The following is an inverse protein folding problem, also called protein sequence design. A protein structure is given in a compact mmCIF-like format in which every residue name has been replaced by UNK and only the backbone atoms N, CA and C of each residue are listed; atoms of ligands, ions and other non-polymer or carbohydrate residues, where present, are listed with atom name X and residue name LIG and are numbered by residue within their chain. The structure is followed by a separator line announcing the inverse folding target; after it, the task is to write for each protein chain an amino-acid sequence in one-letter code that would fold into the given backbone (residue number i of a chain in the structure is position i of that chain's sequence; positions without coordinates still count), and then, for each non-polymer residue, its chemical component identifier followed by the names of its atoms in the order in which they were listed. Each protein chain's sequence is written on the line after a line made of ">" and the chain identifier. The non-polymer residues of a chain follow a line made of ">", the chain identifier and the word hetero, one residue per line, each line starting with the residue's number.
data_IF_099641548969
#
_entry.id   IF_099641548969
#
_cell.length_a   1.000
_cell.length_b   1.000
_cell.length_c   1.000
_cell.angle_alpha   90.00
_cell.angle_beta   90.00
_cell.angle_gamma   90.00
#
_symmetry.space_group_name_H-M   'P 1'
#
loop_
_entity.id
_entity.type
_entity.pdbx_description
1 polymer ?
#
# COMPACT_ATOMS: atom_id res chain seq x y z
N UNK A 1 -3.50 -6.56 21.03
CA UNK A 1 -4.54 -6.73 19.49
C UNK A 1 -3.66 -6.26 18.22
N UNK A 2 -2.80 -6.88 17.39
CA UNK A 2 -2.39 -6.89 16.63
C UNK A 2 -3.54 -5.89 15.38
N UNK A 3 -3.42 -4.46 15.43
CA UNK A 3 -4.09 -3.48 14.51
C UNK A 3 -4.02 -3.22 13.48
N UNK A 4 -2.45 -3.74 13.00
CA UNK A 4 -2.44 -3.52 11.59
C UNK A 4 -1.66 -4.88 11.25
N UNK A 5 -1.92 -5.07 9.85
CA UNK A 5 -1.38 -6.45 9.12
C UNK A 5 -0.02 -6.14 8.62
N UNK A 6 0.61 -5.19 8.39
CA UNK A 6 1.72 -4.93 7.59
C UNK A 6 2.17 -3.88 9.07
N UNK A 7 3.40 -4.19 9.53
CA UNK A 7 4.07 -3.59 10.67
C UNK A 7 4.64 -2.46 9.86
N UNK A 8 4.82 -0.93 10.93
CA UNK A 8 4.78 0.58 10.47
C UNK A 8 6.26 0.52 10.21
N UNK A 9 7.04 -0.54 10.38
CA UNK A 9 8.80 -0.39 10.67
C UNK A 9 9.34 -0.62 9.35
N UNK A 10 8.19 -1.56 8.76
CA UNK A 10 8.78 -1.30 7.27
C UNK A 10 8.60 -0.01 6.33
N UNK A 11 8.21 1.21 6.80
CA UNK A 11 8.20 2.44 6.07
C UNK A 11 8.74 3.72 6.37
N UNK A 12 10.09 3.30 7.49
CA UNK A 12 10.99 4.33 7.96
C UNK A 12 11.74 3.37 8.71
N UNK A 13 13.30 4.07 8.42
CA UNK A 13 14.33 3.50 9.38
C UNK A 13 14.29 4.54 10.32
N UNK A 14 14.30 5.52 10.29
CA UNK A 14 14.43 6.93 11.03
C UNK A 14 13.33 8.17 11.23
N UNK A 15 13.78 9.01 11.92
CA UNK A 15 12.58 10.08 12.29
C UNK A 15 12.53 10.66 10.96
N UNK A 16 13.29 10.80 9.93
CA UNK A 16 13.42 11.63 8.72
C UNK A 16 12.46 10.81 7.64
N UNK A 17 12.60 9.37 7.77
CA UNK A 17 11.31 8.41 7.48
C UNK A 17 10.04 8.75 7.49
N UNK A 18 10.20 9.24 8.45
CA UNK A 18 8.62 9.52 9.18
C UNK A 18 7.97 11.13 8.47
N UNK A 19 7.76 10.55 7.11
CA UNK A 19 6.85 11.89 6.76
C UNK A 19 6.02 10.81 5.71
N UNK A 20 4.92 11.91 5.40
CA UNK A 20 3.67 11.57 5.19
C UNK A 20 3.17 10.79 4.23
N UNK A 21 3.67 10.91 2.78
CA UNK A 21 3.97 9.62 1.85
C UNK A 21 4.11 8.62 2.73
N UNK A 22 5.37 8.58 3.14
CA UNK A 22 5.48 6.67 3.85
C UNK A 22 4.33 6.39 4.72
N UNK A 23 3.48 7.16 5.50
CA UNK A 23 2.12 6.80 6.44
C UNK A 23 1.55 6.84 5.43
N UNK A 24 0.94 7.18 4.08
CA UNK A 24 0.30 6.82 3.56
C UNK A 24 0.32 5.33 2.46
N UNK A 25 1.39 5.52 2.08
CA UNK A 25 2.15 4.08 1.44
C UNK A 25 1.54 3.00 2.59
N UNK A 26 2.05 3.18 3.93
CA UNK A 26 1.94 2.30 5.06
C UNK A 26 -0.17 1.32 5.76
N UNK A 27 -0.59 2.64 5.38
CA UNK A 27 -1.87 3.12 5.32
C UNK A 27 -2.37 1.98 3.74
N UNK A 28 -2.01 2.31 3.20
CA UNK A 28 -2.05 1.89 1.67
C UNK A 28 -1.80 0.36 1.55
N UNK A 29 -0.93 -0.31 2.03
CA UNK A 29 0.03 -1.50 2.46
C UNK A 29 -1.05 -2.53 3.35
N UNK A 30 -1.74 -1.90 4.57
CA UNK A 30 -2.76 -2.72 4.94
C UNK A 30 -4.05 -2.84 4.22
N UNK A 31 -4.41 -1.38 3.62
CA UNK A 31 -5.37 -1.76 3.24
C UNK A 31 -5.29 -2.82 2.04
N UNK A 32 -4.42 -3.04 1.23
CA UNK A 32 -4.25 -3.64 0.02
C UNK A 32 -4.28 -5.52 0.97
N UNK A 33 -3.42 -5.65 1.88
CA UNK A 33 -3.46 -6.29 2.95
C UNK A 33 -4.91 -7.49 3.18
N UNK A 34 -5.69 -6.59 3.63
CA UNK A 34 -7.08 -6.97 3.86
C UNK A 34 -8.35 -7.09 2.60
N UNK A 35 -7.54 -6.33 1.31
CA UNK A 35 -8.24 -6.83 0.29
C UNK A 35 -8.36 -8.06 -0.42
N UNK A 36 -6.94 -8.22 -0.02
CA UNK A 36 -6.28 -9.72 -0.95
C UNK A 36 -6.74 -10.16 0.28
N UNK A 37 -6.64 -10.45 1.52
CA UNK A 37 -7.47 -11.42 2.13
C UNK A 37 -9.16 -11.96 2.13
N UNK A 38 -9.54 -10.92 1.85
CA UNK A 38 -11.19 -10.84 1.43
C UNK A 38 -11.50 -11.48 0.13
N UNK A 39 -10.43 -11.22 -0.87
CA UNK A 39 -10.93 -11.33 -2.15
C UNK A 39 -11.40 -12.90 -2.77
N UNK A 40 -12.66 -13.57 -2.61
CA UNK A 40 -13.02 -14.33 -3.05
C UNK A 40 -11.82 -15.38 -4.60
N UNK A 41 -11.65 -14.34 -5.33
CA UNK A 41 -10.36 -14.66 -6.29
C UNK A 41 -9.56 -15.12 -5.98
N UNK A 42 -8.89 -14.56 -4.88
CA UNK A 42 -7.10 -15.03 -4.76
C UNK A 42 -7.41 -16.08 -3.63
N UNK A 43 -8.36 -16.95 -3.16
CA UNK A 43 -7.78 -18.03 -2.26
C UNK A 43 -7.14 -19.03 -2.96
N UNK A 44 -6.77 -19.70 -4.31
CA UNK A 44 -5.60 -20.35 -4.20
C UNK A 44 -4.02 -19.26 -4.52
N UNK A 45 -4.40 -17.98 -4.69
CA UNK A 45 -3.34 -17.34 -4.06
C UNK A 45 -2.75 -17.41 -2.48
N UNK A 46 -3.69 -17.28 -1.51
CA UNK A 46 -3.45 -16.96 -0.43
C UNK A 46 -3.04 -18.68 0.26
N UNK A 47 -3.65 -19.77 -0.74
CA UNK A 47 -3.08 -21.22 -0.34
C UNK A 47 -1.82 -21.53 -0.87
N UNK A 48 -1.40 -20.20 -1.92
CA UNK A 48 0.55 -20.84 -2.17
C UNK A 48 1.49 -19.92 -1.53
N UNK A 49 0.68 -18.66 -1.18
CA UNK A 49 1.93 -17.76 -0.46
C UNK A 49 1.35 -17.70 1.51
N UNK A 50 2.42 -17.47 2.32
CA UNK A 50 2.42 -17.37 3.59
C UNK A 50 1.97 -16.10 4.09
N UNK A 51 1.46 -15.73 5.58
CA UNK A 51 0.97 -14.50 5.35
C UNK A 51 2.19 -13.51 5.70
N UNK A 52 3.02 -13.71 5.85
CA UNK A 52 4.54 -13.00 5.90
C UNK A 52 5.38 -12.80 4.41
N UNK A 53 4.69 -13.87 3.05
CA UNK A 53 5.10 -13.43 1.88
C UNK A 53 4.07 -12.28 1.39
N UNK A 54 2.35 -12.77 1.34
CA UNK A 54 1.94 -11.58 1.02
C UNK A 54 2.16 -10.52 2.21
N UNK A 55 2.70 -10.47 3.38
CA UNK A 55 2.68 -8.86 3.58
C UNK A 55 4.02 -8.00 3.22
N UNK A 56 4.69 -9.00 2.83
CA UNK A 56 5.86 -8.39 1.80
C UNK A 56 5.52 -7.97 0.48
N UNK A 57 4.80 -9.10 0.14
CA UNK A 57 4.08 -8.42 -1.14
C UNK A 57 3.29 -6.78 -0.90
N UNK A 58 2.69 -7.01 0.18
CA UNK A 58 1.84 -5.84 0.24
C UNK A 58 3.02 -4.32 0.95
N UNK A 59 4.15 -4.49 1.09
CA UNK A 59 5.15 -3.80 1.52
C UNK A 59 5.48 -3.31 0.30
N UNK A 60 6.18 -4.32 -0.63
CA UNK A 60 7.07 -4.11 -1.46
C UNK A 60 6.25 -2.96 -2.83
N UNK A 61 4.95 -3.49 -2.76
CA UNK A 61 4.13 -3.13 -3.72
C UNK A 61 3.78 -1.65 -3.94
N UNK A 62 3.41 -1.52 -2.69
CA UNK A 62 2.62 -0.27 -1.64
C UNK A 62 4.36 0.79 -1.73
N UNK A 63 5.01 0.16 -1.73
CA UNK A 63 7.35 0.84 -1.97
C UNK A 63 7.23 1.26 -3.53
N UNK A 64 7.07 0.83 -4.54
CA UNK A 64 6.80 1.00 -5.97
C UNK A 64 5.89 1.62 -6.58
N UNK A 65 4.58 2.04 -5.77
CA UNK A 65 3.86 3.33 -6.46
C UNK A 65 4.99 4.94 -5.94
N UNK A 66 5.71 5.37 -5.29
CA UNK A 66 6.83 6.65 -5.29
C UNK A 66 6.67 6.98 -6.53
N UNK A 67 7.29 6.34 -7.40
CA UNK A 67 7.53 6.79 -8.88
C UNK A 67 6.06 7.47 -9.86
N UNK A 68 4.78 6.36 -9.07
CA UNK A 68 4.19 6.95 -9.92
C UNK A 68 2.88 8.04 -9.51
N UNK A 69 3.29 7.92 -7.90
CA UNK A 69 2.79 9.33 -7.39
C UNK A 69 3.32 10.53 -7.61
N UNK A 70 4.48 10.47 -7.68
CA UNK A 70 5.35 11.48 -8.39
C UNK A 70 5.61 11.49 -9.47
N UNK A 71 5.20 11.03 -10.58
CA UNK A 71 5.12 11.24 -11.76
C UNK A 71 3.31 11.64 -12.77
N UNK A 72 2.41 11.08 -11.21
CA UNK A 72 1.12 12.27 -11.30
C UNK A 72 1.20 13.32 -10.79
N UNK A 73 1.93 13.74 -9.84
CA UNK A 73 2.04 15.06 -9.09
C UNK A 73 2.48 15.80 -9.97
N UNK A 74 3.50 15.58 -10.92
CA UNK A 74 4.04 16.50 -11.51
C UNK A 74 3.40 16.78 -13.43
N UNK A 75 2.32 16.10 -13.54
CA UNK A 75 2.00 16.18 -14.50
C UNK A 75 2.48 15.48 -15.59
N UNK A 76 3.35 14.16 -15.36
CA UNK A 76 3.97 13.22 -16.33
C UNK A 76 2.86 12.31 -16.62
N UNK A 77 2.33 12.19 -15.59
CA UNK A 77 0.91 10.76 -15.82
C UNK A 77 -0.51 12.02 -15.17
N UNK A 78 -1.79 11.32 -15.86
CA UNK A 78 -3.06 11.79 -15.61
C UNK A 78 -3.23 10.53 -14.31
N UNK A 79 -2.61 9.71 -14.05
CA UNK A 79 -3.23 9.04 -12.71
C UNK A 79 -2.11 8.04 -12.59
N UNK A 80 -2.41 7.66 -11.02
CA UNK A 80 -1.15 6.32 -10.81
C UNK A 80 -1.39 5.22 -11.43
N UNK A 81 -0.16 4.76 -12.03
CA UNK A 81 0.07 3.27 -12.52
C UNK A 81 0.32 2.62 -11.93
N UNK A 82 -0.65 0.88 -12.48
CA UNK A 82 -0.82 -0.73 -11.54
C UNK A 82 0.13 -1.02 -12.81
N UNK A 83 1.33 -1.06 -12.59
CA UNK A 83 2.17 -1.93 -13.41
C UNK A 83 2.35 -3.68 -13.30
N UNK A 84 1.81 -4.42 -13.94
CA UNK A 84 1.88 -5.68 -13.32
C UNK A 84 3.49 -6.39 -13.23
N UNK A 85 4.25 -5.62 -13.85
CA UNK A 85 5.73 -5.82 -13.79
C UNK A 85 5.96 -5.74 -12.44
N UNK A 86 5.20 -5.64 -11.59
CA UNK A 86 6.20 -5.65 -9.98
C UNK A 86 5.28 -6.48 -9.43
N UNK A 87 4.73 -7.53 -10.13
CA UNK A 87 3.71 -8.62 -9.16
C UNK A 87 4.76 -9.32 -9.91
N UNK A 88 5.38 -9.64 -11.35
CA UNK A 88 6.06 -10.17 -11.99
C UNK A 88 7.76 -10.75 -11.49
N UNK A 89 8.17 -9.12 -11.04
CA UNK A 89 9.31 -9.30 -10.16
C UNK A 89 9.32 -9.48 -8.85
N UNK A 90 7.69 -9.70 -7.92
CA UNK A 90 8.12 -10.23 -6.63
C UNK A 90 7.70 -11.70 -6.90
N UNK A 91 6.64 -12.42 -7.88
CA UNK A 91 6.54 -13.71 -8.24
C UNK A 91 6.51 -14.08 -9.49
N UNK A 92 7.53 -14.64 -9.60
CA UNK A 92 8.06 -14.35 -11.33
C UNK A 92 7.50 -15.57 -12.39
N UNK A 93 6.52 -16.74 -11.25
CA UNK A 93 6.16 -17.82 -11.22
C UNK A 93 4.57 -17.37 -11.64
N UNK A 94 4.01 -15.82 -11.43
CA UNK A 94 2.64 -15.91 -11.53
C UNK A 94 1.52 -16.09 -12.95
N UNK A 95 0.39 -16.85 -12.83
CA UNK A 95 -0.36 -16.83 -13.98
C UNK A 95 -0.46 -15.23 -13.78
N UNK A 96 -1.02 -15.16 -15.44
CA UNK A 96 -1.86 -13.57 -16.04
C UNK A 96 -2.47 -13.82 -14.98
N UNK A 97 -3.86 -14.43 -15.27
CA UNK A 97 -5.20 -14.29 -14.46
C UNK A 97 -4.80 -13.92 -12.94
N UNK A 98 -4.24 -14.50 -12.09
CA UNK A 98 -3.99 -13.94 -10.44
C UNK A 98 -3.27 -12.94 -10.89
N UNK A 99 -2.34 -12.42 -11.86
CA UNK A 99 -1.62 -11.05 -11.56
C UNK A 99 -2.49 -9.84 -12.20
N UNK A 100 -3.76 -10.62 -12.62
CA UNK A 100 -4.59 -9.10 -13.25
C UNK A 100 -5.53 -8.90 -11.78
N UNK A 101 -6.17 -10.28 -11.29
CA UNK A 101 -6.39 -10.41 -9.93
C UNK A 101 -5.68 -9.00 -8.73
N UNK A 102 -4.80 -9.55 -9.18
CA UNK A 102 -3.72 -8.73 -7.86
C UNK A 102 -3.70 -6.80 -8.00
N UNK A 103 -3.62 -6.50 -9.47
CA UNK A 103 -3.75 -5.67 -9.79
C UNK A 103 -5.08 -4.77 -9.73
N UNK A 104 -5.84 -5.93 -9.91
CA UNK A 104 -7.79 -5.02 -9.43
C UNK A 104 -7.83 -4.77 -8.02
N UNK A 105 -7.30 -5.79 -7.01
CA UNK A 105 -7.36 -5.63 -5.98
C UNK A 105 -7.02 -4.44 -5.49
N UNK A 106 -5.09 -3.97 -5.93
CA UNK A 106 -4.62 -3.27 -5.85
C UNK A 106 -5.32 -1.81 -5.92
N UNK A 107 -5.51 -2.08 -7.36
CA UNK A 107 -6.42 -0.56 -7.75
C UNK A 107 -7.62 0.13 -6.67
N UNK A 108 -8.67 -1.14 -6.20
CA UNK A 108 -9.33 -0.74 -5.67
C UNK A 108 -9.20 -0.26 -4.28
N UNK A 109 -8.03 -0.74 -3.32
CA UNK A 109 -7.76 -0.30 -2.33
C UNK A 109 -7.16 0.55 -2.31
N UNK A 110 -6.68 1.01 -3.77
CA UNK A 110 -6.14 2.67 -3.65
C UNK A 110 -7.53 3.53 -3.94
N UNK A 111 -8.41 3.67 -4.42
CA UNK A 111 -9.72 4.13 -4.32
C UNK A 111 -9.97 4.33 -3.28
N UNK A 112 -10.52 3.27 -2.42
CA UNK A 112 -10.48 3.48 -1.52
C UNK A 112 -9.55 4.07 -0.05
N UNK A 113 -8.48 4.10 -0.24
CA UNK A 113 -7.43 4.93 0.60
C UNK A 113 -7.95 6.29 0.03
N UNK A 114 -8.32 6.69 -1.23
CA UNK A 114 -8.55 7.53 -1.74
C UNK A 114 -9.61 8.58 -1.06
N UNK A 115 -10.99 7.66 -0.84
CA UNK A 115 -11.94 8.11 -0.46
C UNK A 115 -11.64 8.04 1.32
N UNK A 116 -11.20 7.34 2.38
CA UNK A 116 -11.08 7.74 3.47
C UNK A 116 -10.46 8.81 3.76
N UNK A 117 -9.20 9.46 2.54
CA UNK A 117 -8.75 10.76 2.75
C UNK A 117 -9.47 11.61 1.96
N UNK A 118 -10.83 11.39 1.67
CA UNK A 118 -11.47 13.04 0.89
C UNK A 118 -12.00 13.74 2.22
N UNK A 119 -11.81 12.98 3.36
CA UNK A 119 -12.14 14.03 4.73
C UNK A 119 -11.02 14.24 4.88
N UNK A 120 -9.42 14.19 4.75
CA UNK A 120 -8.40 14.65 4.73
C UNK A 120 -7.55 15.36 3.82
N UNK A 121 -8.43 16.04 3.04
CA UNK A 121 -7.96 16.88 1.91
C UNK A 121 -7.08 16.29 1.12
N UNK A 122 -6.52 14.49 0.61
CA UNK A 122 -5.55 14.00 0.01
C UNK A 122 -4.02 14.56 0.88
N UNK A 123 -4.01 15.53 1.69
CA UNK A 123 -2.73 16.02 2.42
C UNK A 123 -1.67 15.23 2.43
N UNK A 124 -1.85 14.18 2.57
CA UNK A 124 -0.63 13.57 2.41
C UNK A 124 0.30 13.54 1.16
N UNK A 125 -0.99 13.16 0.55
CA UNK A 125 -0.20 13.12 -0.89
C UNK A 125 0.28 14.34 -1.61
N UNK A 126 -0.43 16.00 -1.06
CA UNK A 126 0.06 17.44 -0.98
C UNK A 126 1.61 17.81 -0.94
N UNK A 127 1.88 17.20 0.88
CA UNK A 127 2.88 17.12 1.80
C UNK A 127 3.53 16.40 1.99
N UNK A 128 3.88 15.33 0.69
CA UNK A 128 4.52 14.16 0.71
C UNK A 128 5.86 13.74 1.65
N UNK A 129 6.67 14.95 1.67
CA UNK A 129 8.10 15.14 2.64
C UNK A 129 7.94 15.60 4.05
N UNK A 130 6.71 16.12 4.52
CA UNK A 130 6.54 16.53 5.91
C UNK A 130 6.41 15.90 6.66
N UNK A 131 7.01 15.89 7.60
CA UNK A 131 7.22 14.52 8.98
C UNK A 131 6.27 15.13 9.35
N UNK A 132 6.16 13.36 9.97
CA UNK A 132 4.75 13.60 10.57
C UNK A 132 5.00 12.69 12.09
N UNK A 133 3.63 12.95 13.18
CA UNK A 133 4.06 12.27 14.07
C UNK A 133 2.67 10.92 14.17
N UNK A 134 2.34 10.49 12.97
CA UNK A 134 1.01 9.47 13.23
C UNK A 134 1.88 8.49 12.92
N UNK A 135 3.27 8.22 13.08
CA UNK A 135 3.91 6.76 13.45
C UNK A 135 3.99 6.85 14.81
N UNK A 136 4.37 7.86 15.47
CA UNK A 136 4.65 7.96 16.73
C UNK A 136 3.08 7.36 17.89
N UNK A 137 2.24 8.05 16.93
CA UNK A 137 0.86 7.69 17.84
C UNK A 137 0.02 6.25 17.42
N UNK A 138 0.47 6.07 16.31
CA UNK A 138 0.60 4.60 16.11
C UNK A 138 -0.11 3.30 17.38
N UNK A 139 1.37 3.36 18.01
CA UNK A 139 1.78 2.91 19.21
C UNK A 139 0.71 2.91 20.59
N UNK A 140 0.37 4.34 20.37
CA UNK A 140 -0.72 4.86 21.53
C UNK A 140 -2.35 4.70 21.08
N UNK A 141 -2.69 5.16 20.04
CA UNK A 141 -3.88 4.81 19.17
C UNK A 141 -4.63 3.87 18.79
N UNK A 142 -3.30 3.21 18.32
CA UNK A 142 -3.60 1.71 17.21
C UNK A 142 -4.04 2.35 15.89
N UNK A 143 -4.54 1.57 14.80
CA UNK A 143 -4.67 1.98 13.58
C UNK A 143 -6.02 2.48 13.41
N UNK A 144 -6.18 3.61 12.77
CA UNK A 144 -7.41 4.25 12.38
C UNK A 144 -8.17 3.89 11.71
N UNK A 145 -9.64 3.02 12.32
CA UNK A 145 -10.26 2.83 11.62
C UNK A 145 -11.42 3.47 10.77
#
# INVERSE_FOLDING_TARGET
>A
MELDKVSAANFYQDNGDKVKLNWLLYEYANLLYMKIAANPKLVRYRRLYSQDQIIAFCVYFSKRLRKSIYDMQTGRSKSIAFDGTYVYEFYPNNSYAQTQELLNVALTAWEDQLKCCAGCQTKCLIDEYEITGMFDSLGKTGWPI
#
